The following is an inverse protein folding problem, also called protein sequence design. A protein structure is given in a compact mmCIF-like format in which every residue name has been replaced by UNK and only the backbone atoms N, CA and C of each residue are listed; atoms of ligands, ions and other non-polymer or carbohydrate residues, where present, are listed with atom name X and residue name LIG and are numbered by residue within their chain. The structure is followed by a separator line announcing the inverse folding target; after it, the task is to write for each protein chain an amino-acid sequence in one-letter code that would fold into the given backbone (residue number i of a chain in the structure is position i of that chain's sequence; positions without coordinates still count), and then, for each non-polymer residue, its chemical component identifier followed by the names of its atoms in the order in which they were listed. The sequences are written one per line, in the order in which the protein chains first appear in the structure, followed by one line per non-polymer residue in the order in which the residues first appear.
data_IF_265940925993
#
_entry.id   IF_265940925993
#
_cell.length_a   1.000
_cell.length_b   1.000
_cell.length_c   1.000
_cell.angle_alpha   90.00
_cell.angle_beta   90.00
_cell.angle_gamma   90.00
#
_symmetry.space_group_name_H-M   'P 1'
#
loop_
_entity.id
_entity.type
_entity.pdbx_description
1 polymer ?
#
# COMPACT_ATOMS: atom_id res chain seq x y z
N UNK A 1 22.05 -13.41 -37.60
CA UNK A 1 21.24 -12.02 -36.98
C UNK A 1 19.98 -12.63 -36.08
N UNK A 2 19.94 -13.04 -34.93
CA UNK A 2 18.19 -13.01 -34.61
C UNK A 2 17.59 -11.88 -34.71
N UNK A 3 16.57 -12.18 -35.16
CA UNK A 3 16.02 -10.21 -35.58
C UNK A 3 15.36 -10.23 -33.60
N UNK A 4 15.57 -8.98 -33.10
CA UNK A 4 15.45 -8.63 -32.06
C UNK A 4 13.95 -8.03 -31.97
N UNK A 5 13.24 -9.16 -31.76
CA UNK A 5 11.77 -9.01 -31.53
C UNK A 5 11.76 -7.90 -30.73
N UNK A 6 10.78 -7.33 -30.39
CA UNK A 6 10.10 -5.88 -29.77
C UNK A 6 9.62 -6.56 -28.86
N UNK A 7 9.55 -6.22 -27.36
CA UNK A 7 9.03 -6.88 -26.31
C UNK A 7 7.73 -5.78 -25.91
N UNK A 8 6.85 -5.86 -26.64
CA UNK A 8 5.74 -4.73 -26.62
C UNK A 8 4.92 -5.15 -24.79
N UNK A 9 5.14 -6.44 -24.30
CA UNK A 9 4.43 -6.57 -22.95
C UNK A 9 5.47 -5.39 -21.91
N UNK A 10 6.88 -5.47 -22.11
CA UNK A 10 7.52 -4.58 -21.22
C UNK A 10 7.32 -2.66 -21.44
N UNK A 11 6.41 -2.48 -22.87
CA UNK A 11 6.29 -0.93 -23.39
C UNK A 11 4.96 -0.82 -22.52
N UNK A 12 3.79 -1.87 -22.41
CA UNK A 12 2.98 -1.62 -21.75
C UNK A 12 3.19 -1.61 -20.02
N UNK A 13 4.09 -2.59 -19.68
CA UNK A 13 4.48 -2.18 -18.06
C UNK A 13 4.93 -0.51 -17.61
N UNK A 14 6.02 -0.22 -19.20
CA UNK A 14 6.56 0.63 -18.97
C UNK A 14 5.29 2.04 -19.22
N UNK A 15 4.21 1.64 -19.56
CA UNK A 15 3.50 3.03 -19.83
C UNK A 15 2.29 3.22 -18.44
N UNK A 16 2.28 1.88 -18.07
CA UNK A 16 1.41 1.84 -16.84
C UNK A 16 2.51 2.53 -15.96
N UNK A 17 3.54 2.01 -15.29
CA UNK A 17 4.23 2.21 -14.26
C UNK A 17 4.29 4.09 -14.24
N UNK A 18 4.35 4.78 -15.67
CA UNK A 18 4.72 5.96 -15.65
C UNK A 18 3.89 6.58 -15.68
N UNK A 19 2.26 6.04 -15.96
CA UNK A 19 1.13 6.75 -15.60
C UNK A 19 0.75 6.75 -13.66
N UNK A 20 1.26 5.70 -13.62
CA UNK A 20 1.19 5.45 -12.27
C UNK A 20 1.90 6.62 -11.80
N UNK A 21 3.33 6.68 -11.70
CA UNK A 21 4.70 7.51 -11.15
C UNK A 21 3.67 8.99 -11.03
N UNK A 22 3.19 8.82 -12.68
CA UNK A 22 2.84 11.03 -12.68
C UNK A 22 1.72 11.13 -11.68
N UNK A 23 0.65 10.10 -11.46
CA UNK A 23 -0.59 9.99 -10.44
C UNK A 23 0.28 10.28 -9.18
N UNK A 24 1.47 9.54 -8.49
CA UNK A 24 2.06 9.46 -7.36
C UNK A 24 2.59 10.68 -7.05
N UNK A 25 3.71 11.64 -8.32
CA UNK A 25 3.74 12.76 -7.96
C UNK A 25 2.83 14.19 -8.01
N UNK A 26 1.70 13.77 -8.85
CA UNK A 26 0.60 14.55 -9.05
C UNK A 26 -0.23 14.82 -7.44
N UNK A 27 -0.28 13.72 -6.59
CA UNK A 27 -0.86 13.52 -5.84
C UNK A 27 -0.24 14.24 -4.99
N UNK A 28 1.39 13.72 -4.77
CA UNK A 28 2.41 14.65 -3.71
C UNK A 28 2.21 15.93 -3.72
N UNK A 29 2.94 16.46 -4.86
CA UNK A 29 2.62 17.81 -5.31
C UNK A 29 1.24 18.43 -4.31
N UNK A 30 0.23 18.03 -4.79
CA UNK A 30 -1.12 18.63 -4.05
C UNK A 30 -0.99 19.05 -2.54
N UNK A 31 -0.29 16.90 -2.13
CA UNK A 31 -0.57 17.10 -0.60
C UNK A 31 1.20 18.09 0.01
N UNK A 32 1.90 18.23 -0.91
CA UNK A 32 2.91 19.82 -0.63
C UNK A 32 2.79 20.56 -0.67
N UNK A 33 1.70 20.93 -1.32
CA UNK A 33 1.34 22.57 -1.65
C UNK A 33 0.34 22.60 0.41
N UNK A 34 -0.68 21.71 0.00
CA UNK A 34 -1.75 21.99 1.39
C UNK A 34 -1.14 21.98 2.65
N UNK A 35 0.31 21.01 2.97
CA UNK A 35 1.41 20.98 3.76
C UNK A 35 1.62 22.33 3.93
N UNK A 36 2.44 23.28 2.94
CA UNK A 36 2.53 24.47 3.00
C UNK A 36 1.65 25.42 3.39
N UNK A 37 0.74 25.13 2.88
CA UNK A 37 -0.63 26.73 2.92
C UNK A 37 -0.82 25.93 4.61
N UNK A 38 -0.62 24.79 5.00
CA UNK A 38 -0.93 24.59 6.58
C UNK A 38 -0.01 24.92 7.29
N UNK A 39 1.20 25.21 7.21
CA UNK A 39 2.12 25.94 7.86
C UNK A 39 1.91 26.97 8.09
N UNK A 40 1.56 28.19 6.82
CA UNK A 40 1.49 29.32 6.89
C UNK A 40 0.07 29.65 8.14
N UNK A 41 -0.77 28.63 7.94
CA UNK A 41 -1.58 29.07 9.05
C UNK A 41 -1.64 28.63 10.28
N UNK A 42 -0.38 27.71 10.60
CA UNK A 42 -0.46 27.39 11.99
C UNK A 42 -0.89 26.21 12.51
N UNK A 43 -0.95 25.57 11.42
CA UNK A 43 -2.09 24.40 11.53
C UNK A 43 -1.43 22.87 11.56
N UNK A 44 -1.83 22.34 12.46
CA UNK A 44 -0.66 20.79 12.74
C UNK A 44 -1.64 19.97 11.95
N UNK A 45 -2.19 19.99 10.65
CA UNK A 45 -2.60 19.31 9.40
C UNK A 45 -1.26 19.23 8.61
N UNK A 46 -0.58 20.10 8.76
CA UNK A 46 1.23 20.07 8.27
C UNK A 46 1.85 18.78 8.07
N UNK A 47 1.78 18.74 8.99
CA UNK A 47 2.60 17.20 9.30
C UNK A 47 2.46 16.10 8.65
N UNK A 48 0.96 16.04 8.53
CA UNK A 48 0.11 14.84 8.23
C UNK A 48 0.27 14.74 6.43
N UNK A 49 -0.11 15.90 6.00
CA UNK A 49 0.12 16.24 4.40
C UNK A 49 1.92 16.45 3.68
N UNK A 50 2.57 16.76 4.95
CA UNK A 50 4.13 16.55 4.22
C UNK A 50 4.04 14.99 4.32
N UNK A 51 4.02 14.11 5.43
CA UNK A 51 4.33 12.76 5.70
C UNK A 51 3.83 11.65 4.05
N UNK A 52 2.65 12.24 3.57
CA UNK A 52 2.05 11.63 2.46
C UNK A 52 3.02 12.28 1.29
N UNK A 53 3.03 13.63 1.31
CA UNK A 53 3.78 14.12 0.39
C UNK A 53 5.18 13.29 0.01
N UNK A 54 5.77 13.20 1.08
CA UNK A 54 6.93 12.10 1.07
C UNK A 54 6.60 10.68 0.84
N UNK A 55 5.82 10.09 1.10
CA UNK A 55 5.57 8.95 0.67
C UNK A 55 4.67 8.75 -0.77
N UNK A 56 4.43 9.28 -1.20
CA UNK A 56 3.60 9.57 -2.61
C UNK A 56 4.92 9.95 -3.90
N UNK A 57 6.19 10.96 -3.16
CA UNK A 57 6.96 11.32 -4.20
C UNK A 57 7.68 10.04 -4.01
N UNK A 58 7.98 9.29 -3.35
CA UNK A 58 9.06 8.04 -2.85
C UNK A 58 8.46 6.99 -3.56
N UNK A 59 7.22 6.47 -3.64
CA UNK A 59 6.66 5.39 -4.24
C UNK A 59 6.95 6.06 -5.89
N UNK A 60 6.65 7.17 -6.53
CA UNK A 60 6.51 7.90 -7.63
C UNK A 60 8.20 7.83 -8.17
N UNK A 61 8.96 7.80 -7.69
CA UNK A 61 10.11 7.22 -7.76
C UNK A 61 10.27 6.04 -8.25
N UNK A 62 10.39 5.34 -6.92
CA UNK A 62 10.15 3.65 -7.55
C UNK A 62 9.82 3.45 -8.95
N UNK A 63 8.50 3.94 -9.13
CA UNK A 63 7.68 3.30 -10.04
C UNK A 63 8.33 3.95 -11.51
N UNK A 64 9.09 5.34 -11.18
CA UNK A 64 9.66 5.56 -12.43
C UNK A 64 11.41 5.24 -12.52
N UNK A 65 11.80 4.27 -11.56
CA UNK A 65 12.90 3.40 -12.26
C UNK A 65 12.38 2.30 -12.64
N UNK A 66 10.96 1.71 -12.08
CA UNK A 66 10.20 0.31 -12.89
C UNK A 66 9.90 0.68 -14.57
N UNK A 67 9.59 1.69 -14.64
CA UNK A 67 9.30 2.54 -16.00
C UNK A 67 10.61 2.64 -16.89
N UNK A 68 11.35 2.95 -16.24
CA UNK A 68 12.92 3.24 -16.94
C UNK A 68 13.46 1.84 -17.30
N UNK A 69 13.55 0.86 -16.32
CA UNK A 69 13.89 -0.56 -16.46
C UNK A 69 12.70 -1.48 -17.17
N UNK A 70 11.33 -1.56 -17.46
CA UNK A 70 10.75 -1.91 -18.77
C UNK A 70 11.32 -1.01 -20.19
N UNK A 71 11.42 0.05 -19.74
CA UNK A 71 11.45 0.45 -20.84
C UNK A 71 12.54 -0.07 -21.70
N UNK A 72 13.94 0.29 -21.35
CA UNK A 72 15.18 -0.45 -21.53
C UNK A 72 14.86 -1.80 -21.98
N UNK A 73 14.31 -2.70 -21.66
CA UNK A 73 13.94 -3.98 -22.16
C UNK A 73 12.87 -3.66 -23.51
N UNK A 74 12.45 -3.15 -23.67
CA UNK A 74 11.32 -2.76 -25.06
C UNK A 74 12.64 -2.44 -25.83
N UNK A 75 13.31 -1.71 -25.34
CA UNK A 75 14.74 -0.88 -26.23
C UNK A 75 16.20 -2.35 -26.31
N UNK A 76 15.42 -3.33 -26.03
CA UNK A 76 16.58 -4.58 -26.14
C UNK A 76 17.86 -4.34 -25.41
N UNK A 77 17.60 -3.49 -23.93
CA UNK A 77 19.20 -3.53 -23.89
C UNK A 77 19.66 -4.36 -23.00
N UNK A 78 21.06 -4.76 -23.16
CA UNK A 78 21.72 -5.85 -22.28
C UNK A 78 21.83 -5.56 -21.05
N UNK A 79 21.75 -4.44 -20.42
CA UNK A 79 21.68 -4.01 -18.81
C UNK A 79 20.66 -4.60 -18.36
N UNK A 80 19.67 -4.65 -18.11
CA UNK A 80 18.17 -4.86 -18.18
C UNK A 80 18.30 -6.45 -17.76
N UNK A 81 19.21 -7.80 -18.64
CA UNK A 81 19.04 -8.93 -18.56
C UNK A 81 19.89 -9.69 -17.36
N UNK A 82 21.02 -8.82 -16.62
CA UNK A 82 21.63 -8.64 -15.93
C UNK A 82 21.14 -9.34 -14.20
N UNK A 83 21.32 -10.48 -13.70
CA UNK A 83 20.89 -10.88 -12.47
C UNK A 83 20.86 -10.21 -11.45
N UNK A 84 19.77 -10.01 -10.70
CA UNK A 84 19.22 -9.43 -9.11
C UNK A 84 19.41 -10.37 -8.11
N UNK A 85 20.82 -10.08 -7.69
CA UNK A 85 21.75 -10.61 -6.85
C UNK A 85 20.46 -10.56 -5.13
N UNK A 86 20.87 -11.43 -4.31
CA UNK A 86 19.87 -11.90 -3.36
C UNK A 86 20.58 -12.62 -2.64
N UNK A 87 21.92 -12.24 -2.49
CA UNK A 87 22.46 -12.81 -1.01
C UNK A 87 22.80 -11.65 -0.26
N UNK A 88 21.73 -10.75 0.79
CA UNK A 88 21.94 -9.42 1.20
C UNK A 88 22.69 -10.25 2.33
N UNK A 89 23.96 -9.62 3.11
CA UNK A 89 24.82 -10.11 3.60
C UNK A 89 23.88 -9.70 5.18
N UNK A 90 24.30 -10.49 6.22
CA UNK A 90 24.51 -10.33 7.50
C UNK A 90 24.00 -8.80 8.33
N UNK A 91 25.29 -8.32 7.78
CA UNK A 91 25.94 -6.70 8.17
C UNK A 91 24.76 -6.08 7.72
N UNK A 92 24.37 -6.22 6.33
CA UNK A 92 23.57 -5.33 5.47
C UNK A 92 22.34 -5.44 6.31
N UNK A 93 21.62 -6.81 6.51
CA UNK A 93 20.64 -7.04 7.39
C UNK A 93 20.14 -6.58 8.45
N UNK A 94 21.15 -6.60 9.72
CA UNK A 94 21.38 -5.22 10.84
C UNK A 94 21.43 -4.14 10.59
N UNK A 95 22.03 -3.53 9.99
CA UNK A 95 22.12 -2.57 9.56
C UNK A 95 20.52 -1.78 9.29
N UNK A 96 20.01 -2.66 8.25
CA UNK A 96 18.58 -2.17 7.83
C UNK A 96 17.46 -2.26 9.17
N UNK A 97 17.58 -3.21 10.23
CA UNK A 97 17.05 -3.60 11.24
C UNK A 97 17.35 -2.29 12.07
N UNK A 98 18.73 -2.03 12.31
CA UNK A 98 19.08 -0.95 13.38
C UNK A 98 18.76 0.26 12.44
N UNK A 99 18.53 0.48 11.59
CA UNK A 99 18.46 1.57 10.24
C UNK A 99 16.86 2.16 10.60
N UNK A 100 15.99 1.01 10.59
CA UNK A 100 14.11 1.43 10.81
C UNK A 100 14.31 1.42 12.49
N UNK A 101 14.69 0.90 13.23
CA UNK A 101 14.65 1.29 14.73
C UNK A 101 14.83 2.45 15.17
N UNK A 102 16.12 2.75 14.63
CA UNK A 102 16.86 4.59 14.62
C UNK A 102 15.42 5.46 13.97
N UNK A 103 14.84 5.25 12.86
CA UNK A 103 13.85 6.18 12.56
C UNK A 103 12.88 6.06 12.64
N UNK A 104 12.59 4.58 13.45
CA UNK A 104 11.13 5.00 14.72
C UNK A 104 11.26 5.97 15.42
N UNK A 105 12.50 5.62 16.10
CA UNK A 105 13.23 5.96 17.50
C UNK A 105 13.06 7.90 17.56
N UNK A 106 13.77 7.98 16.71
CA UNK A 106 13.53 9.71 15.69
C UNK A 106 12.39 10.36 15.70
N UNK A 107 11.52 9.45 14.57
CA UNK A 107 10.12 9.70 14.54
C UNK A 107 9.32 10.16 15.54
N UNK A 108 9.46 8.98 16.68
CA UNK A 108 8.88 9.05 18.15
C UNK A 108 9.11 10.22 18.84
N UNK A 109 10.56 10.51 18.50
CA UNK A 109 10.43 11.29 19.76
C UNK A 109 10.40 13.78 19.28
N UNK A 110 9.81 13.50 17.98
CA UNK A 110 9.97 14.39 17.51
C UNK A 110 8.44 14.26 16.74
N UNK A 111 7.31 13.52 16.66
CA UNK A 111 6.17 13.32 16.09
C UNK A 111 5.52 14.60 17.12
N UNK A 112 5.60 15.21 18.54
CA UNK A 112 4.57 15.85 19.07
C UNK A 112 5.12 16.95 19.52
N UNK A 113 6.57 17.46 18.21
CA UNK A 113 7.03 18.95 18.08
C UNK A 113 6.79 19.50 16.68
N UNK A 114 5.30 20.49 16.95
CA UNK A 114 4.92 20.71 15.93
C UNK A 114 5.59 21.84 15.06
N UNK A 115 6.83 22.16 15.56
CA UNK A 115 8.14 23.53 15.06
C UNK A 115 8.77 22.72 13.89
N UNK A 116 9.05 20.99 14.36
CA UNK A 116 9.89 20.30 13.49
C UNK A 116 9.61 18.94 12.40
N UNK A 117 8.18 18.61 13.13
CA UNK A 117 7.86 17.22 12.14
C UNK A 117 7.44 17.25 11.40
N UNK A 118 6.32 18.06 10.86
CA UNK A 118 6.33 18.59 9.52
C UNK A 118 8.02 18.39 8.45
N UNK A 119 8.92 18.40 9.01
CA UNK A 119 9.77 18.64 8.43
C UNK A 119 10.70 17.30 8.23
N UNK A 120 11.31 16.96 9.23
CA UNK A 120 11.43 15.14 9.48
C UNK A 120 10.96 14.01 9.34
N UNK A 121 9.62 14.44 9.96
CA UNK A 121 8.70 12.90 9.73
C UNK A 121 8.36 12.16 7.78
N UNK A 122 8.60 13.20 7.26
CA UNK A 122 8.40 12.57 5.80
C UNK A 122 9.88 12.20 5.84
N UNK A 123 10.84 12.53 5.45
CA UNK A 123 12.29 11.71 5.34
C UNK A 123 12.36 10.76 6.39
N UNK A 124 11.75 10.45 7.88
CA UNK A 124 11.74 9.27 8.38
C UNK A 124 10.96 8.28 8.22
N UNK A 125 9.99 8.26 7.49
CA UNK A 125 8.88 7.41 7.16
C UNK A 125 9.80 6.50 5.89
N UNK A 126 10.54 7.23 4.80
CA UNK A 126 10.54 6.24 3.78
C UNK A 126 11.48 4.91 5.01
N UNK A 127 12.89 5.17 5.81
CA UNK A 127 13.51 4.66 6.04
C UNK A 127 12.45 3.63 7.45
N UNK A 128 11.54 4.44 8.09
CA UNK A 128 10.92 3.34 8.99
C UNK A 128 9.81 2.54 8.46
N UNK A 129 9.34 2.76 6.84
CA UNK A 129 8.56 1.88 6.16
C UNK A 129 9.47 0.78 5.54
N UNK A 130 10.43 1.66 4.57
CA UNK A 130 10.98 0.37 3.52
C UNK A 130 12.03 -0.35 3.88
N UNK A 131 12.70 -0.30 5.59
CA UNK A 131 14.17 -0.76 5.56
C UNK A 131 13.45 -1.97 6.48
N UNK A 132 12.28 -2.38 7.16
CA UNK A 132 12.00 -3.53 7.93
C UNK A 132 11.21 -4.06 6.45
N UNK A 133 10.74 -3.52 5.58
CA UNK A 133 10.13 -4.07 4.16
C UNK A 133 11.38 -5.27 3.64
N UNK A 134 12.60 -4.68 3.53
CA UNK A 134 13.46 -4.83 2.91
C UNK A 134 14.32 -5.43 3.24
N UNK A 135 14.56 -5.91 5.07
CA UNK A 135 14.82 -6.70 5.93
C UNK A 135 14.48 -8.13 5.89
N UNK A 136 12.66 -7.93 5.96
CA UNK A 136 12.33 -9.26 6.18
C UNK A 136 12.15 -9.73 4.36
N UNK A 137 12.23 -9.30 3.59
CA UNK A 137 11.82 -9.81 2.05
C UNK A 137 13.70 -10.52 1.37
N UNK A 138 14.59 -9.24 2.71
CA UNK A 138 16.02 -10.18 1.94
C UNK A 138 16.32 -10.90 2.64
N UNK A 139 15.73 -11.53 3.70
CA UNK A 139 16.10 -12.56 4.70
C UNK A 139 14.96 -13.59 4.17
N UNK A 140 13.75 -13.54 3.44
CA UNK A 140 12.97 -14.46 2.83
C UNK A 140 13.72 -14.81 1.29
N UNK A 141 13.89 -14.43 0.55
CA UNK A 141 14.57 -14.26 -0.80
C UNK A 141 16.06 -14.66 -0.63
N UNK A 142 16.60 -14.78 0.69
CA UNK A 142 18.31 -14.86 0.66
C UNK A 142 18.61 -16.48 -0.02
N UNK A 143 19.73 -15.85 -1.44
CA UNK A 143 20.31 -17.34 -2.52
C UNK A 143 19.01 -17.48 -2.92
N UNK A 144 18.09 -17.00 -3.29
CA UNK A 144 16.81 -17.48 -4.45
C UNK A 144 17.11 -16.94 -5.59
N UNK A 145 16.72 -17.41 -6.97
CA UNK A 145 17.19 -17.17 -7.81
C UNK A 145 15.51 -15.88 -8.17
N UNK A 146 16.18 -14.29 -8.36
CA UNK A 146 14.69 -13.28 -8.79
C UNK A 146 15.74 -13.34 -10.80
N UNK A 147 16.02 -13.77 -11.25
CA UNK A 147 16.84 -14.28 -12.40
C UNK A 147 16.81 -11.96 -12.90
N UNK A 148 16.35 -11.88 -14.33
CA UNK A 148 16.59 -11.12 -14.99
C UNK A 148 16.09 -9.45 -13.88
N UNK A 149 17.03 -8.44 -13.82
CA UNK A 149 16.25 -7.05 -13.73
C UNK A 149 14.68 -6.42 -14.22
N UNK A 150 14.74 -6.48 -15.16
CA UNK A 150 13.56 -6.32 -15.66
C UNK A 150 12.26 -7.02 -15.25
N UNK A 151 12.49 -8.26 -15.17
CA UNK A 151 11.39 -9.10 -14.42
C UNK A 151 11.30 -8.84 -12.86
N UNK A 152 12.27 -8.36 -12.55
CA UNK A 152 12.39 -7.91 -10.54
C UNK A 152 11.32 -6.63 -10.58
N UNK A 153 11.95 -5.92 -11.13
CA UNK A 153 11.14 -4.64 -11.54
C UNK A 153 9.61 -4.09 -12.20
N UNK A 154 9.44 -5.15 -13.13
CA UNK A 154 8.12 -5.36 -13.43
C UNK A 154 7.39 -5.94 -12.52
N UNK A 155 7.33 -6.65 -11.77
CA UNK A 155 6.25 -7.74 -10.76
C UNK A 155 6.82 -6.72 -9.86
N UNK A 156 7.88 -5.85 -8.84
CA UNK A 156 7.31 -4.50 -8.16
C UNK A 156 6.58 -3.57 -8.65
N UNK A 157 6.75 -3.46 -9.64
CA UNK A 157 6.15 -2.83 -10.41
C UNK A 157 4.34 -2.51 -10.76
N UNK A 158 4.36 -3.62 -10.76
CA UNK A 158 2.36 -4.29 -11.02
C UNK A 158 1.96 -4.34 -9.48
N UNK A 159 2.67 -5.11 -8.34
CA UNK A 159 2.64 -5.13 -7.20
C UNK A 159 2.26 -3.41 -6.60
N UNK A 160 2.95 -2.51 -6.77
CA UNK A 160 2.76 -0.97 -6.53
C UNK A 160 1.57 -0.31 -7.34
N UNK A 161 1.08 -1.09 -8.12
CA UNK A 161 -0.36 -0.11 -9.32
C UNK A 161 -1.10 -1.53 -9.40
N UNK A 162 -1.06 -1.89 -10.24
CA UNK A 162 -2.02 -2.99 -10.94
C UNK A 162 -2.84 -3.67 -9.52
N UNK A 163 -1.90 -4.67 -8.95
CA UNK A 163 -2.72 -5.19 -8.12
C UNK A 163 -3.23 -5.06 -6.95
N UNK A 164 -2.97 -3.28 -5.83
CA UNK A 164 -3.53 -2.26 -5.28
C UNK A 164 -4.71 -1.70 -5.82
N UNK A 165 -4.55 -1.01 -7.01
CA UNK A 165 -5.59 -0.81 -8.52
C UNK A 165 -7.28 -2.07 -8.46
N UNK A 166 -6.50 -2.77 -8.37
CA UNK A 166 -7.91 -3.90 -9.04
C UNK A 166 -8.35 -4.41 -7.64
N UNK A 167 -7.29 -4.49 -6.13
CA UNK A 167 -8.27 -4.97 -4.73
C UNK A 167 -9.25 -3.74 -4.61
N UNK A 168 -8.45 -2.22 -4.79
CA UNK A 168 -9.63 -1.82 -4.57
C UNK A 168 -11.14 -1.31 -4.99
N UNK A 169 -10.87 -1.65 -6.50
CA UNK A 169 -12.26 -1.76 -7.34
C UNK A 169 -12.96 -2.60 -6.97
N UNK A 170 -12.31 -3.85 -6.42
CA UNK A 170 -13.10 -5.21 -6.18
C UNK A 170 -13.39 -4.90 -4.83
N UNK A 171 -12.83 -4.45 -3.52
CA UNK A 171 -13.39 -4.58 -2.46
C UNK A 171 -14.69 -2.82 -2.62
N UNK A 172 -14.46 -2.01 -3.85
CA UNK A 172 -15.45 -0.95 -3.88
C UNK A 172 -16.83 -1.96 -4.06
N UNK A 173 -16.64 -2.80 -5.19
CA UNK A 173 -17.82 -3.37 -5.47
C UNK A 173 -18.35 -4.36 -4.12
N UNK A 174 -17.87 -5.04 -3.73
CA UNK A 174 -18.12 -5.75 -2.43
C UNK A 174 -18.86 -4.69 -2.01
N UNK A 175 -18.55 -3.86 -1.52
CA UNK A 175 -19.24 -2.45 -0.41
C UNK A 175 -20.52 -1.92 -0.97
N UNK A 176 -20.59 -1.90 -2.46
CA UNK A 176 -21.76 -1.72 -3.37
C UNK A 176 -22.81 -2.88 -2.80
N UNK A 177 -22.33 -3.92 -3.47
CA UNK A 177 -23.23 -5.36 -3.38
C UNK A 177 -23.56 -5.12 -1.98
N UNK A 178 -23.08 -4.90 -0.63
CA UNK A 178 -23.29 -5.30 0.25
C UNK A 178 -24.30 -4.34 0.66
N UNK A 179 -24.12 -3.05 0.55
CA UNK A 179 -25.43 -1.45 0.68
C UNK A 179 -26.62 -2.29 -0.53
N UNK A 180 -26.13 -2.34 -1.33
CA UNK A 180 -27.44 -2.99 -2.53
C UNK A 180 -28.49 -3.98 -1.72
N UNK A 181 -28.03 -5.46 -1.35
CA UNK A 181 -28.30 -6.03 -0.11
C UNK A 181 -29.37 -5.46 0.34
N UNK A 182 -28.71 -4.62 1.79
CA UNK A 182 -29.10 -3.83 2.50
C UNK A 182 -30.40 -3.35 2.62
N UNK A 183 -30.12 -2.56 1.48
CA UNK A 183 -31.49 -1.52 0.68
C UNK A 183 -32.64 -2.41 0.54
N UNK A 184 -32.03 -3.69 -0.20
CA UNK A 184 -33.00 -4.27 -0.65
C UNK A 184 -33.85 -5.14 0.27
N UNK A 185 -33.15 -5.60 1.59
CA UNK A 185 -33.27 -6.41 2.41
C UNK A 185 -34.72 -5.54 3.61
N UNK A 186 -34.15 -4.17 3.64
CA UNK A 186 -35.02 -3.14 3.88
C UNK A 186 -36.43 -2.84 3.14
N UNK A 187 -36.13 -2.77 1.97
CA UNK A 187 -37.37 -2.59 1.20
C UNK A 187 -38.22 -3.78 1.59
N UNK A 188 -38.15 -4.71 1.41
CA UNK A 188 -38.50 -5.96 1.58
C UNK A 188 -39.11 -5.94 3.56
N UNK A 189 -39.01 -5.22 4.07
CA UNK A 189 -39.24 -5.16 5.45
C UNK A 189 -39.88 -4.16 5.94
N UNK A 190 -41.40 -3.67 6.87
CA UNK A 190 -41.41 -2.48 6.74
C UNK A 190 -40.96 -1.84 7.87
N UNK A 191 -40.73 -2.81 8.78
CA UNK A 191 -40.34 -2.53 9.86
C UNK A 191 -38.89 -1.79 9.77
N UNK A 192 -37.78 -2.12 8.86
CA UNK A 192 -35.99 -1.85 8.70
C UNK A 192 -36.73 -0.71 7.95
N UNK A 193 -37.69 -0.16 7.51
CA UNK A 193 -37.81 0.99 6.56
C UNK A 193 -37.96 1.74 7.63
N UNK A 194 -39.21 1.92 8.60
CA UNK A 194 -39.21 2.85 9.30
C UNK A 194 -38.10 3.08 10.14
N UNK A 195 -37.25 2.19 10.94
CA UNK A 195 -36.17 2.16 11.60
C UNK A 195 -34.31 2.84 11.00
N UNK A 196 -34.97 2.43 9.26
CA UNK A 196 -33.65 3.91 8.54
C UNK A 196 -34.61 5.12 8.23
N UNK A 197 -35.72 5.44 8.26
CA UNK A 197 -36.21 6.45 8.28
C UNK A 197 -35.57 7.64 9.58
N UNK A 198 -36.04 7.04 10.41
CA UNK A 198 -35.66 7.37 11.65
C UNK A 198 -34.10 7.86 11.80
N UNK A 199 -33.34 6.63 11.79
CA UNK A 199 -31.93 6.89 11.32
C UNK A 199 -31.64 8.15 10.56
N UNK A 200 -31.57 8.34 9.22
CA UNK A 200 -31.34 9.05 8.66
C UNK A 200 -31.86 10.18 9.13
N UNK A 201 -32.86 10.88 9.72
CA UNK A 201 -33.92 12.05 9.92
C UNK A 201 -33.16 12.50 11.17
N UNK A 202 -32.43 11.42 12.23
CA UNK A 202 -31.70 11.57 13.22
C UNK A 202 -30.11 12.40 12.54
N UNK A 203 -29.51 11.50 12.17
CA UNK A 203 -28.31 11.69 11.07
C UNK A 203 -28.26 13.32 10.46
N UNK A 204 -29.32 13.38 10.06
CA UNK A 204 -29.37 13.98 9.13
C UNK A 204 -28.46 15.80 9.75
N UNK A 205 -28.95 15.80 10.95
CA UNK A 205 -27.84 17.01 11.62
C UNK A 205 -27.32 17.04 12.42
N UNK A 206 -26.55 15.86 12.74
CA UNK A 206 -25.44 15.37 13.35
C UNK A 206 -24.37 15.75 12.78
N UNK A 207 -22.88 15.79 12.89
CA UNK A 207 -21.95 15.70 12.48
C UNK A 207 -21.47 13.73 12.34
N UNK A 208 -20.93 13.29 11.41
CA UNK A 208 -21.11 12.40 11.64
C UNK A 208 -20.00 11.54 12.10
N UNK A 209 -19.01 12.40 12.77
CA UNK A 209 -18.02 12.18 13.50
C UNK A 209 -18.13 12.52 15.00
N UNK A 210 -19.32 12.62 15.22
CA UNK A 210 -19.61 13.24 16.77
C UNK A 210 -19.19 12.08 17.53
N UNK A 211 -19.70 12.36 18.60
CA UNK A 211 -19.73 11.53 20.01
C UNK A 211 -20.79 10.81 19.77
N UNK A 212 -22.32 11.86 19.52
CA UNK A 212 -23.48 11.79 19.14
C UNK A 212 -23.84 10.71 18.26
N UNK A 213 -23.23 11.13 17.04
CA UNK A 213 -23.63 10.18 16.11
C UNK A 213 -23.46 8.59 16.57
N UNK A 214 -22.10 8.27 16.95
CA UNK A 214 -21.43 7.23 17.54
C UNK A 214 -22.38 6.74 18.55
N UNK A 215 -23.06 7.38 19.21
CA UNK A 215 -24.23 6.96 20.63
C UNK A 215 -25.64 6.28 19.55
N UNK A 216 -25.74 7.36 18.64
CA UNK A 216 -27.30 6.42 17.81
C UNK A 216 -26.62 5.07 17.06
N UNK A 217 -25.19 5.33 16.50
CA UNK A 217 -24.98 4.03 15.73
C UNK A 217 -24.99 2.73 16.17
N UNK A 218 -24.14 2.75 17.33
CA UNK A 218 -23.55 2.03 18.48
C UNK A 218 -24.91 1.03 18.98
N UNK A 219 -26.25 1.08 19.05
CA UNK A 219 -26.83 0.11 19.12
C UNK A 219 -26.89 -0.84 17.78
N UNK A 220 -26.79 -0.27 16.55
CA UNK A 220 -26.68 -1.28 15.65
C UNK A 220 -25.68 -1.59 15.17
N UNK A 221 -24.17 -1.47 15.47
CA UNK A 221 -23.29 -1.80 15.01
C UNK A 221 -22.53 -2.74 15.96
N UNK A 222 -23.10 -2.55 17.23
CA UNK A 222 -23.05 -3.81 18.37
C UNK A 222 -24.35 -5.24 18.11
N UNK A 223 -24.72 -4.76 17.29
CA UNK A 223 -26.09 -6.15 17.36
C UNK A 223 -24.77 -7.25 16.74
N UNK A 224 -25.24 -8.85 17.69
CA UNK A 224 -24.57 -9.62 16.73
C UNK A 224 -24.33 -10.07 15.59
N UNK A 225 -25.38 -9.86 14.60
CA UNK A 225 -25.29 -10.56 13.51
C UNK A 225 -25.00 -9.45 12.85
N UNK A 226 -24.61 -7.81 12.88
CA UNK A 226 -24.03 -7.16 12.55
C UNK A 226 -22.32 -7.30 12.31
N UNK A 227 -21.84 -7.42 13.72
CA UNK A 227 -21.06 -7.49 14.70
C UNK A 227 -19.85 -8.76 13.50
N UNK A 228 -20.91 -9.68 13.18
CA UNK A 228 -20.78 -11.34 12.80
C UNK A 228 -20.41 -10.88 10.88
N UNK A 229 -20.98 -10.13 10.77
CA UNK A 229 -21.27 -10.03 9.38
C UNK A 229 -19.80 -8.85 8.96
N UNK A 230 -19.85 -8.28 9.12
CA UNK A 230 -18.44 -6.60 9.72
C UNK A 230 -17.57 -7.96 10.06
N UNK A 231 -17.19 -8.61 10.84
CA UNK A 231 -15.73 -9.85 11.31
C UNK A 231 -15.92 -10.74 9.90
N UNK A 232 -16.71 -11.06 9.18
CA UNK A 232 -16.46 -12.55 7.95
C UNK A 232 -16.03 -11.80 7.32
N UNK A 233 -16.88 -10.20 6.52
CA UNK A 233 -15.80 -9.58 5.38
C UNK A 233 -15.09 -9.31 6.00
N UNK A 234 -14.11 -8.19 6.72
CA UNK A 234 -12.99 -7.66 6.75
C UNK A 234 -12.29 -8.67 7.41
N UNK A 235 -12.24 -9.39 8.10
CA UNK A 235 -11.40 -10.52 8.34
C UNK A 235 -11.31 -11.43 7.72
N UNK A 236 -12.27 -12.06 6.32
CA UNK A 236 -12.23 -13.41 5.74
C UNK A 236 -11.96 -13.02 3.76
N UNK A 237 -13.49 -12.57 3.84
CA UNK A 237 -13.64 -12.63 2.89
C UNK A 237 -12.45 -11.15 1.80
N UNK A 238 -11.99 -9.88 2.23
CA UNK A 238 -11.16 -9.35 2.11
C UNK A 238 -10.25 -9.56 2.00
N UNK A 239 -9.39 -10.17 3.20
CA UNK A 239 -7.89 -11.03 3.00
C UNK A 239 -7.64 -11.68 2.11
N UNK A 240 -9.03 -12.79 1.77
CA UNK A 240 -8.76 -13.64 0.00
C UNK A 240 -8.49 -13.52 -0.63
N UNK A 241 -9.93 -12.37 -0.94
CA UNK A 241 -9.33 -11.25 -2.20
C UNK A 241 -7.88 -10.73 -2.26
N UNK A 242 -7.65 -10.09 -1.02
CA UNK A 242 -6.03 -10.09 -1.27
C UNK A 242 -5.11 -10.75 -1.25
N UNK A 243 -5.13 -11.63 -0.90
CA UNK A 243 -4.13 -12.68 -1.02
C UNK A 243 -4.06 -13.41 -2.18
N UNK A 244 -5.62 -13.20 -3.22
CA UNK A 244 -5.74 -13.73 -3.97
C UNK A 244 -4.85 -12.76 -5.39
N UNK A 245 -5.18 -11.64 -4.96
CA UNK A 245 -4.91 -10.63 -6.52
C UNK A 245 -3.23 -9.91 -5.65
N UNK A 246 -2.78 -9.99 -4.96
CA UNK A 246 -1.30 -9.83 -4.36
C UNK A 246 -0.10 -10.48 -5.39
N UNK A 247 -0.22 -11.63 -5.71
CA UNK A 247 0.88 -12.25 -6.59
C UNK A 247 0.19 -12.26 -8.53
N UNK A 248 -0.42 -11.18 -8.42
CA UNK A 248 -0.73 -11.03 -10.12
C UNK A 248 0.34 -10.90 -10.80
N UNK A 249 1.38 -10.27 -10.05
CA UNK A 249 2.62 -9.89 -11.17
C UNK A 249 3.64 -11.42 -11.42
N UNK A 250 3.52 -12.42 -10.45
CA UNK A 250 3.88 -13.72 -10.72
C UNK A 250 3.00 -14.56 -11.52
N UNK A 251 1.26 -14.51 -11.49
CA UNK A 251 0.69 -14.98 -12.30
C UNK A 251 1.25 -13.99 -13.88
N UNK A 252 1.39 -13.27 -14.31
CA UNK A 252 1.74 -12.80 -15.53
C UNK A 252 3.32 -13.52 -15.56
N UNK A 253 3.74 -13.64 -14.98
CA UNK A 253 5.54 -14.35 -15.38
C UNK A 253 5.25 -16.04 -15.09
N UNK A 254 4.10 -16.66 -14.62
CA UNK A 254 4.30 -18.18 -14.30
C UNK A 254 4.98 -19.38 -14.93
N UNK A 255 4.19 -19.26 -16.26
CA UNK A 255 4.84 -19.47 -17.40
C UNK A 255 6.32 -19.47 -17.87
N UNK A 256 6.96 -18.40 -17.17
CA UNK A 256 8.66 -17.93 -17.46
C UNK A 256 9.14 -18.08 -16.28
N UNK A 257 8.70 -19.23 -15.20
CA UNK A 257 9.48 -19.21 -14.19
C UNK A 257 10.68 -20.53 -14.15
N UNK A 258 11.16 -20.29 -14.01
CA UNK A 258 12.11 -22.20 -13.47
C UNK A 258 12.75 -23.07 -12.74
N UNK A 259 11.53 -22.50 -11.19
CA UNK A 259 11.99 -23.36 -10.60
C UNK A 259 10.77 -22.82 -9.35
N UNK A 260 10.17 -23.56 -8.04
CA UNK A 260 9.20 -23.17 -7.08
C UNK A 260 10.10 -22.20 -5.98
N UNK A 261 11.52 -22.36 -5.75
CA UNK A 261 12.13 -21.13 -5.37
C UNK A 261 11.95 -19.80 -5.88
N UNK A 262 12.07 -20.08 -7.43
CA UNK A 262 11.67 -18.66 -7.90
C UNK A 262 10.56 -18.12 -7.61
N UNK A 263 9.08 -18.92 -8.05
CA UNK A 263 7.64 -18.99 -7.94
C UNK A 263 7.79 -18.17 -6.23
N UNK A 264 8.43 -18.47 -5.21
CA UNK A 264 8.56 -18.05 -3.70
C UNK A 264 9.21 -16.55 -3.71
N UNK A 265 10.53 -16.35 -4.82
CA UNK A 265 11.11 -15.44 -4.25
C UNK A 265 10.40 -13.91 -5.12
N UNK A 266 9.59 -14.03 -6.16
CA UNK A 266 8.73 -13.21 -6.92
C UNK A 266 6.99 -13.23 -6.10
N UNK A 267 6.79 -14.26 -5.37
CA UNK A 267 5.70 -13.61 -4.51
C UNK A 267 5.90 -13.02 -3.44
N UNK A 268 7.24 -13.14 -2.52
CA UNK A 268 7.97 -12.24 -1.51
C UNK A 268 7.57 -10.71 -2.10
N UNK A 269 8.58 -10.79 -2.92
CA UNK A 269 9.11 -9.13 -3.81
C UNK A 269 7.48 -8.73 -4.34
N UNK A 270 6.34 -9.49 -4.47
CA UNK A 270 5.03 -8.83 -4.67
C UNK A 270 4.21 -8.26 -3.16
N UNK A 271 4.76 -9.18 -2.23
CA UNK A 271 4.39 -8.91 -1.32
C UNK A 271 4.70 -7.89 -0.60
N UNK A 272 6.08 -7.59 -0.87
CA UNK A 272 6.74 -6.29 -0.39
C UNK A 272 6.30 -5.37 -1.30
N UNK A 273 6.29 -5.05 -2.45
CA UNK A 273 5.57 -3.67 -2.91
C UNK A 273 3.87 -3.56 -2.25
N UNK A 274 3.27 -4.70 -2.16
CA UNK A 274 1.87 -4.42 -1.53
C UNK A 274 2.31 -3.61 -0.26
N UNK A 275 2.55 -4.20 0.72
CA UNK A 275 2.96 -3.72 1.90
C UNK A 275 3.74 -2.16 2.27
N UNK A 276 4.28 -1.68 1.06
CA UNK A 276 4.92 -0.17 0.98
C UNK A 276 3.54 0.95 0.80
N UNK A 277 2.86 0.07 -0.11
CA UNK A 277 1.78 0.61 -0.35
C UNK A 277 0.94 0.88 0.83
N UNK A 278 0.91 -0.25 0.88
CA UNK A 278 -0.38 -0.15 2.00
C UNK A 278 -0.06 0.49 3.44
N UNK A 279 1.58 0.59 3.79
CA UNK A 279 1.83 1.36 5.15
C UNK A 279 2.36 2.84 5.10
N UNK A 280 2.51 2.90 3.44
CA UNK A 280 2.94 4.48 3.29
C UNK A 280 1.58 4.98 3.12
N UNK A 281 0.08 4.47 2.65
CA UNK A 281 -0.87 5.01 2.76
C UNK A 281 -1.70 5.31 3.90
N UNK A 282 -1.00 4.61 5.54
CA UNK A 282 -1.58 4.90 6.30
C UNK A 282 -0.55 5.83 6.99
N UNK A 283 0.94 6.09 6.30
CA UNK A 283 1.76 6.89 7.43
C UNK A 283 1.45 8.39 7.42
N UNK A 284 0.86 8.92 7.05
CA UNK A 284 -0.12 10.38 7.21
C UNK A 284 -0.46 10.74 8.59
N UNK A 285 -1.39 9.25 9.32
CA UNK A 285 -1.56 9.41 10.75
C UNK A 285 -0.48 9.84 11.34
N UNK A 286 0.02 11.26 11.71
CA UNK A 286 1.06 11.91 12.84
C UNK A 286 0.95 11.59 14.29
N UNK A 287 -0.83 10.87 14.59
CA UNK A 287 -0.78 10.86 15.93
C UNK A 287 -0.39 9.13 16.25
N UNK A 288 0.47 9.15 17.44
CA UNK A 288 1.48 7.49 17.57
C UNK A 288 1.50 7.12 16.28
N UNK A 289 2.19 8.01 15.36
CA UNK A 289 2.78 7.36 14.41
C UNK A 289 4.28 6.67 14.31
N UNK A 290 4.94 6.36 15.92
CA UNK A 290 6.14 5.79 15.47
C UNK A 290 5.28 4.23 15.94
N UNK A 291 4.32 4.11 16.53
CA UNK A 291 3.40 3.09 17.53
C UNK A 291 2.69 2.25 16.20
N UNK A 292 2.23 3.49 15.41
CA UNK A 292 1.39 2.74 14.03
C UNK A 292 2.40 2.38 13.20
N UNK A 293 3.88 3.11 12.83
CA UNK A 293 4.70 1.90 12.04
C UNK A 293 5.05 0.80 12.59
N UNK A 294 5.60 0.79 13.58
CA UNK A 294 5.70 -0.32 14.50
C UNK A 294 4.88 -1.22 14.02
N UNK A 295 3.56 -1.07 14.34
CA UNK A 295 2.69 -2.35 14.37
C UNK A 295 2.44 -2.74 12.47
N UNK A 296 2.54 -1.62 11.98
CA UNK A 296 2.65 -2.31 10.33
C UNK A 296 3.80 -3.26 10.01
N UNK A 297 4.66 -2.99 10.58
CA UNK A 297 5.95 -3.77 10.60
C UNK A 297 5.67 -5.78 10.25
N UNK A 298 4.49 -5.92 11.43
CA UNK A 298 4.06 -7.25 11.64
C UNK A 298 2.94 -7.11 10.23
N UNK A 299 1.85 -6.40 9.90
CA UNK A 299 1.50 -6.69 8.72
C UNK A 299 1.56 -6.32 7.15
N UNK A 300 3.12 -5.55 7.42
CA UNK A 300 4.16 -6.12 6.21
C UNK A 300 5.25 -7.73 6.32
N UNK A 301 4.94 -7.78 7.79
CA UNK A 301 5.57 -9.57 7.21
C UNK A 301 4.83 -10.28 6.44
N UNK A 302 3.38 -10.30 7.46
CA UNK A 302 2.18 -11.25 6.81
C UNK A 302 2.32 -11.37 5.18
N UNK A 303 2.00 -9.99 4.42
CA UNK A 303 1.75 -10.05 3.24
C UNK A 303 2.93 -10.32 2.50
N UNK A 304 4.36 -10.48 2.97
CA UNK A 304 5.87 -10.52 2.34
C UNK A 304 5.95 -12.22 2.21
N UNK A 305 4.67 -12.89 3.33
CA UNK A 305 5.18 -14.57 3.92
C UNK A 305 4.13 -15.45 3.34
N UNK A 306 3.04 -14.69 3.13
CA UNK A 306 1.83 -15.30 2.15
C UNK A 306 1.70 -15.57 0.93
#
# INVERSE_FOLDING_TARGET
MKSSRVHYASLMSSLLFAISALIFFAAGFILGLSALIALLQGNRAAAQASVLFGAMSFLGSILLIATVVAFMKYLNKPAVEVSVPTSASIWQIGAGAIGAGLALLLGGLIQDNNNINWLFLPVLTIPAVTLPIWVVTGMGVKNLPLDSRWRTWSILGISLTLAPFILFVLEFLIVVFIVLFVVIYALASPELMVEFQRLSSQLMFIDPESEAAMQILAPYLTRPGVVFVFLTVFSVFIPVIEELIKPLGVWLFAGKLNSTAQGFAFGALSGAGFALIETFNVSGQTAEWSGLLFSRIGTGTLHITT
#
